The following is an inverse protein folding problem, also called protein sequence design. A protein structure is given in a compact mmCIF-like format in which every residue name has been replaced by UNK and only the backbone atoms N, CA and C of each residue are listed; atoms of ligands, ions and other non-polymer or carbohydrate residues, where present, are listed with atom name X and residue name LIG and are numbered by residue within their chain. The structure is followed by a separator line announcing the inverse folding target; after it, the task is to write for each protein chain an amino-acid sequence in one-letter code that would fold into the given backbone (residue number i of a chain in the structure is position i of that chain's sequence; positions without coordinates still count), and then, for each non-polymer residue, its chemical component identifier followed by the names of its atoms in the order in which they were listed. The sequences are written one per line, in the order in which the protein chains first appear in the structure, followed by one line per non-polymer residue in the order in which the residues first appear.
data_IF_272122593721
#
_entry.id   IF_272122593721
#
_cell.length_a   1.000
_cell.length_b   1.000
_cell.length_c   1.000
_cell.angle_alpha   90.00
_cell.angle_beta   90.00
_cell.angle_gamma   90.00
#
_symmetry.space_group_name_H-M   'P 1'
#
loop_
_entity.id
_entity.type
_entity.pdbx_description
1 polymer ?
#
# COMPACT_ATOMS: atom_id res chain seq x y z
N UNK A 1 11.14 26.79 20.09
CA UNK A 1 12.59 26.32 19.58
C UNK A 1 12.36 26.07 18.44
N UNK A 2 13.52 26.64 17.94
CA UNK A 2 13.79 26.65 16.39
C UNK A 2 14.35 25.25 15.89
N UNK A 3 13.45 24.78 14.68
CA UNK A 3 13.57 23.38 14.16
C UNK A 3 15.25 23.24 13.44
N UNK A 4 15.84 24.52 13.00
CA UNK A 4 16.90 24.66 12.44
C UNK A 4 18.25 23.89 13.47
N UNK A 5 17.86 24.31 14.72
CA UNK A 5 18.99 23.94 15.69
C UNK A 5 19.39 22.47 16.59
N UNK A 6 17.86 22.48 16.55
CA UNK A 6 17.26 20.91 17.26
C UNK A 6 18.10 20.13 16.32
N UNK A 7 17.63 20.12 15.28
CA UNK A 7 18.49 19.14 13.53
C UNK A 7 19.84 19.01 13.64
N UNK A 8 20.24 20.35 13.47
CA UNK A 8 21.76 20.32 13.42
C UNK A 8 22.51 19.96 14.47
N UNK A 9 21.80 19.67 15.28
CA UNK A 9 22.44 18.70 16.50
C UNK A 9 22.50 17.37 16.71
N UNK A 10 21.17 16.87 16.30
CA UNK A 10 20.84 15.47 15.83
C UNK A 10 21.89 14.87 14.44
N UNK A 11 22.18 15.64 13.67
CA UNK A 11 23.13 15.05 13.10
C UNK A 11 24.36 15.46 13.34
N UNK A 12 24.58 15.88 13.99
CA UNK A 12 26.18 15.76 14.61
C UNK A 12 26.24 14.77 16.17
N UNK A 13 24.85 13.77 16.11
CA UNK A 13 25.33 13.09 17.40
C UNK A 13 25.66 12.28 16.91
N UNK A 14 25.65 10.76 17.71
CA UNK A 14 25.67 9.24 17.35
C UNK A 14 24.04 9.01 16.67
N UNK A 15 23.59 9.71 16.28
CA UNK A 15 22.10 9.08 15.84
C UNK A 15 22.22 8.83 14.09
N UNK A 16 23.03 9.82 13.59
CA UNK A 16 23.24 10.44 12.18
C UNK A 16 23.86 9.22 11.76
N UNK A 17 24.96 8.33 13.02
CA UNK A 17 25.53 6.97 12.58
C UNK A 17 24.76 5.95 12.75
N UNK A 18 23.19 5.71 12.72
CA UNK A 18 22.36 5.06 12.24
C UNK A 18 22.08 4.68 11.17
N UNK A 19 22.36 5.90 10.16
CA UNK A 19 22.02 6.18 8.64
C UNK A 19 23.01 6.14 7.83
N UNK A 20 22.60 5.41 6.48
CA UNK A 20 23.35 5.50 5.16
C UNK A 20 23.39 6.75 5.05
N UNK A 21 24.39 7.04 3.67
CA UNK A 21 24.35 8.37 3.39
C UNK A 21 22.78 8.82 2.58
N UNK A 22 22.83 7.43 1.93
CA UNK A 22 20.78 8.01 1.17
C UNK A 22 20.07 8.23 1.72
N UNK A 23 20.01 7.87 2.64
CA UNK A 23 19.07 8.48 4.31
C UNK A 23 19.23 9.11 4.46
N UNK A 24 20.48 10.15 4.86
CA UNK A 24 21.12 11.32 5.75
C UNK A 24 20.45 12.20 4.31
N UNK A 25 20.51 12.00 3.13
CA UNK A 25 20.13 12.67 2.10
C UNK A 25 18.55 13.35 2.43
N UNK A 26 17.53 11.97 2.37
CA UNK A 26 16.21 12.40 2.40
C UNK A 26 15.94 12.95 3.65
N UNK A 27 16.68 12.76 4.47
CA UNK A 27 16.24 13.45 6.20
C UNK A 27 16.79 15.19 5.30
N UNK A 28 18.11 15.46 4.92
CA UNK A 28 18.28 16.58 4.76
C UNK A 28 17.52 17.38 3.61
N UNK A 29 17.08 16.78 2.63
CA UNK A 29 16.10 17.40 1.91
C UNK A 29 14.51 17.62 2.90
N UNK A 30 13.99 16.66 3.62
CA UNK A 30 12.79 16.93 4.46
C UNK A 30 13.29 18.02 5.32
N UNK A 31 14.18 18.63 5.57
CA UNK A 31 14.47 19.54 6.43
C UNK A 31 14.72 20.92 6.03
N UNK A 32 15.22 21.34 4.75
CA UNK A 32 15.40 22.00 3.68
C UNK A 32 13.92 22.44 3.30
N UNK A 33 12.97 21.58 3.39
CA UNK A 33 11.41 21.78 3.13
C UNK A 33 10.42 22.23 4.18
N UNK A 34 10.86 21.99 5.26
CA UNK A 34 10.31 22.70 6.35
C UNK A 34 9.65 21.19 6.81
N UNK A 35 9.84 19.78 6.84
CA UNK A 35 9.74 18.40 6.67
C UNK A 35 9.85 17.94 8.27
N UNK A 36 9.41 17.58 9.02
CA UNK A 36 9.86 16.82 10.19
C UNK A 36 10.36 15.65 10.13
N UNK A 37 11.50 15.59 10.27
CA UNK A 37 12.00 13.96 9.93
C UNK A 37 12.07 12.84 11.00
N UNK A 38 11.54 13.37 12.52
CA UNK A 38 10.97 12.30 13.44
C UNK A 38 9.61 11.38 12.69
N UNK A 39 9.12 11.79 11.86
CA UNK A 39 8.12 11.15 10.76
C UNK A 39 8.38 10.35 10.24
N UNK A 40 9.88 10.07 9.44
CA UNK A 40 9.96 9.06 8.62
C UNK A 40 11.96 8.54 8.59
N UNK A 41 12.47 9.46 9.90
CA UNK A 41 13.99 9.01 9.78
C UNK A 41 14.21 7.76 10.59
N UNK A 42 13.68 6.49 9.95
CA UNK A 42 13.83 5.51 11.26
C UNK A 42 15.01 4.55 9.66
N UNK A 43 16.41 4.25 10.56
CA UNK A 43 17.12 3.61 9.95
C UNK A 43 16.85 1.72 9.44
N UNK A 44 15.13 1.37 9.96
CA UNK A 44 14.61 0.24 9.27
C UNK A 44 13.91 0.37 8.26
N UNK A 45 13.71 1.41 7.92
CA UNK A 45 12.30 2.34 6.40
C UNK A 45 13.95 1.91 5.47
N UNK A 46 13.12 1.24 3.96
CA UNK A 46 14.21 1.42 2.87
C UNK A 46 14.21 3.13 2.56
N UNK A 47 15.28 3.52 2.04
CA UNK A 47 15.51 4.87 1.70
C UNK A 47 14.54 5.16 0.80
N UNK A 48 13.93 4.16 -0.19
CA UNK A 48 12.54 4.77 -1.20
C UNK A 48 11.20 4.98 -0.62
N UNK A 49 11.02 4.37 0.86
CA UNK A 49 10.30 4.11 1.25
C UNK A 49 10.28 5.73 1.58
N UNK A 50 11.19 6.28 2.82
CA UNK A 50 11.57 7.61 3.16
C UNK A 50 11.51 8.68 2.14
N UNK A 51 11.99 8.20 1.22
CA UNK A 51 11.35 9.33 -0.13
C UNK A 51 10.18 9.65 -0.21
N UNK A 52 9.31 8.38 -0.54
CA UNK A 52 8.06 8.54 -0.66
C UNK A 52 7.22 9.37 0.65
N UNK A 53 7.83 8.81 1.44
CA UNK A 53 6.93 9.93 3.07
C UNK A 53 7.10 11.18 2.79
N UNK A 54 8.58 11.42 2.61
CA UNK A 54 8.79 12.61 2.89
C UNK A 54 7.83 13.70 1.69
N UNK A 55 8.31 13.50 0.33
CA UNK A 55 7.77 14.09 -0.87
C UNK A 55 5.87 13.67 -0.62
N UNK A 56 5.44 12.47 0.45
CA UNK A 56 3.72 12.76 0.42
C UNK A 56 3.41 13.93 1.63
N UNK A 57 4.61 13.75 2.95
CA UNK A 57 4.32 15.40 3.64
C UNK A 57 4.29 16.22 3.07
N UNK A 58 5.48 16.83 2.02
CA UNK A 58 5.47 17.66 1.63
C UNK A 58 4.15 18.49 0.52
N UNK A 59 3.46 17.53 0.04
CA UNK A 59 2.43 17.48 -1.16
C UNK A 59 0.72 17.98 0.57
N UNK A 60 1.30 17.48 1.46
CA UNK A 60 0.11 17.58 2.70
C UNK A 60 -0.45 16.34 3.05
N UNK A 61 -0.01 15.40 2.40
CA UNK A 61 -0.71 14.20 1.93
C UNK A 61 -0.40 13.45 3.49
N UNK A 62 -1.81 12.61 3.75
CA UNK A 62 -1.60 11.96 5.53
C UNK A 62 -0.70 10.64 5.14
N UNK A 63 0.50 10.73 5.04
CA UNK A 63 1.80 9.35 5.10
C UNK A 63 1.93 8.72 5.81
N UNK A 64 1.88 9.51 7.07
CA UNK A 64 2.56 8.88 8.49
C UNK A 64 2.36 7.23 8.99
N UNK A 65 1.26 7.10 8.53
CA UNK A 65 1.28 5.75 8.91
C UNK A 65 2.10 4.30 7.68
N UNK A 66 2.59 5.43 6.81
CA UNK A 66 3.76 4.78 5.99
C UNK A 66 5.06 4.40 6.39
N UNK A 67 5.21 5.07 7.52
CA UNK A 67 6.37 5.00 8.22
C UNK A 67 6.68 3.80 8.97
N UNK A 68 6.20 2.48 8.74
CA UNK A 68 6.38 1.16 9.25
C UNK A 68 7.18 0.71 8.86
N UNK A 69 8.06 -0.05 8.94
CA UNK A 69 9.31 -0.91 8.72
C UNK A 69 8.53 -2.51 8.10
N UNK A 70 7.47 -2.96 9.17
CA UNK A 70 6.99 -4.08 8.76
C UNK A 70 6.70 -4.14 6.93
N UNK A 71 6.65 -2.92 6.53
CA UNK A 71 6.15 -2.63 5.17
C UNK A 71 6.97 -2.80 3.91
N UNK A 72 7.24 -3.45 3.31
CA UNK A 72 8.16 -3.43 2.20
C UNK A 72 8.25 -2.39 0.69
N UNK A 73 9.31 -1.94 0.04
CA UNK A 73 8.98 -0.74 -0.37
C UNK A 73 7.72 -0.69 -1.66
N UNK A 74 7.55 -1.81 -2.15
CA UNK A 74 6.29 -2.27 -3.03
C UNK A 74 5.08 -2.07 -2.46
N UNK A 75 4.82 -2.66 -0.98
CA UNK A 75 4.00 -1.88 0.05
C UNK A 75 3.68 -0.71 0.11
N UNK A 76 4.55 0.21 0.55
CA UNK A 76 4.56 1.62 0.23
C UNK A 76 4.16 2.22 -0.41
N UNK A 77 5.05 1.81 -1.64
CA UNK A 77 4.93 2.60 -2.95
C UNK A 77 3.53 2.50 -3.51
N UNK A 78 2.84 1.16 -3.50
CA UNK A 78 0.87 0.96 -3.87
C UNK A 78 0.03 2.05 -2.75
N UNK A 79 0.54 1.75 -1.91
CA UNK A 79 -0.20 2.93 -0.78
C UNK A 79 0.30 4.45 -0.80
N UNK A 80 1.11 4.51 -1.32
CA UNK A 80 1.27 6.33 -1.72
C UNK A 80 0.53 6.38 -2.56
N UNK A 81 0.54 5.72 -3.82
CA UNK A 81 -0.23 5.75 -5.38
C UNK A 81 -1.54 6.10 -5.25
N UNK A 82 -2.14 4.98 -4.32
CA UNK A 82 -3.55 5.57 -3.58
C UNK A 82 -3.57 6.03 -3.09
N UNK A 83 -3.47 6.90 -2.21
CA UNK A 83 -3.25 8.05 -1.34
C UNK A 83 -3.17 9.40 -2.39
N UNK A 84 -2.18 9.34 -3.22
CA UNK A 84 -1.91 10.49 -4.22
C UNK A 84 -3.11 10.27 -5.40
N UNK A 85 -3.99 9.46 -5.50
CA UNK A 85 -5.21 9.49 -6.67
C UNK A 85 -6.59 9.66 -5.40
N UNK A 86 -6.40 10.26 -4.10
CA UNK A 86 -7.33 10.48 -2.99
C UNK A 86 -7.78 9.37 -2.60
N UNK A 87 -7.75 7.99 -2.64
CA UNK A 87 -8.32 7.07 -1.71
C UNK A 87 -7.95 6.77 -0.51
N UNK A 88 -8.50 6.12 0.82
CA UNK A 88 -8.33 5.76 1.87
C UNK A 88 -7.35 4.37 1.83
N UNK A 89 -6.28 4.12 1.98
CA UNK A 89 -5.26 3.36 1.86
C UNK A 89 -5.05 3.06 3.42
N UNK A 90 -5.17 3.62 4.29
CA UNK A 90 -5.25 3.15 5.32
C UNK A 90 -4.90 1.71 6.39
N UNK A 91 -6.54 1.06 5.42
CA UNK A 91 -6.86 -0.25 6.35
C UNK A 91 -6.30 -1.16 5.06
N UNK A 92 -5.49 -0.48 4.62
CA UNK A 92 -4.02 -1.67 4.05
C UNK A 92 -2.58 -2.02 4.15
N UNK A 93 -2.63 -0.45 5.57
CA UNK A 93 -1.59 -0.26 5.44
C UNK A 93 -0.71 -0.76 6.89
N UNK A 94 -0.54 -2.12 7.06
CA UNK A 94 -0.21 -3.23 7.90
C UNK A 94 0.25 -4.45 7.19
N UNK A 95 0.93 -5.20 8.24
CA UNK A 95 1.72 -6.76 7.66
C UNK A 95 0.46 -7.63 7.60
N UNK A 96 -0.67 -7.70 7.69
CA UNK A 96 -1.62 -8.57 7.47
C UNK A 96 -1.68 -9.52 5.73
N UNK A 97 -1.58 -7.37 5.06
CA UNK A 97 -1.76 -7.90 3.76
C UNK A 97 -0.46 -8.23 3.00
N UNK A 98 0.03 -8.75 1.84
CA UNK A 98 1.34 -9.05 1.47
C UNK A 98 1.03 -7.29 -0.02
N UNK A 99 2.35 -6.87 -0.12
CA UNK A 99 2.45 -6.21 -1.60
C UNK A 99 1.50 -6.04 -2.73
N UNK A 100 1.70 -7.71 -2.71
CA UNK A 100 0.96 -7.99 -3.96
C UNK A 100 -0.75 -8.10 -4.19
N UNK A 101 -1.21 -8.06 -2.80
CA UNK A 101 -2.69 -7.99 -2.41
C UNK A 101 -3.20 -6.42 -2.63
N UNK A 102 -2.14 -5.83 -1.81
CA UNK A 102 -2.37 -3.81 -2.02
C UNK A 102 -2.49 -3.57 -3.43
N UNK A 103 -1.29 -3.91 -4.19
CA UNK A 103 -1.31 -4.31 -5.87
C UNK A 103 -3.01 -4.01 -6.36
N UNK A 104 -2.78 -5.43 -6.29
CA UNK A 104 -4.66 -5.86 -6.94
C UNK A 104 -5.84 -4.88 -6.55
N UNK A 105 -5.50 -4.68 -5.10
CA UNK A 105 -6.64 -3.95 -4.29
C UNK A 105 -6.75 -2.32 -5.14
N UNK A 106 -5.31 -1.68 -5.14
CA UNK A 106 -5.12 -0.57 -5.83
C UNK A 106 -5.80 -0.24 -7.14
N UNK A 107 -5.39 -1.20 -7.82
CA UNK A 107 -5.85 -1.66 -9.07
C UNK A 107 -7.74 -1.58 -9.31
N UNK A 108 -7.92 -2.28 -8.48
CA UNK A 108 -9.58 -2.27 -8.20
C UNK A 108 -10.10 -0.87 -8.00
N UNK A 109 -9.54 -0.37 -6.91
CA UNK A 109 -9.77 1.17 -6.74
C UNK A 109 -10.17 2.18 -7.44
N UNK A 110 -8.38 1.78 -8.59
CA UNK A 110 -8.55 2.80 -9.31
C UNK A 110 -9.60 2.75 -10.45
N UNK A 111 -10.05 1.41 -10.92
CA UNK A 111 -11.27 1.40 -11.80
C UNK A 111 -12.43 1.55 -11.31
N UNK A 112 -12.76 1.80 -10.15
CA UNK A 112 -13.88 2.30 -9.65
C UNK A 112 -14.47 0.93 -8.89
N UNK A 113 -14.42 -0.35 -8.86
CA UNK A 113 -14.77 -0.93 -8.09
C UNK A 113 -15.23 -0.95 -6.01
N UNK A 114 -15.88 -1.61 -5.89
CA UNK A 114 -16.12 -2.07 -4.74
C UNK A 114 -15.19 -3.23 -4.33
N UNK A 115 -13.84 -2.84 -3.56
CA UNK A 115 -13.11 -3.69 -3.51
C UNK A 115 -13.21 -4.56 -1.95
N UNK A 116 -14.17 -4.12 -1.25
CA UNK A 116 -14.59 -4.42 -0.19
C UNK A 116 -14.96 -6.19 -0.12
N UNK A 117 -15.55 -6.46 -1.02
CA UNK A 117 -16.06 -7.77 -1.76
C UNK A 117 -14.19 -9.07 -1.72
N UNK A 118 -13.60 -8.18 -1.63
CA UNK A 118 -12.03 -9.08 -2.20
C UNK A 118 -10.91 -8.62 -1.17
N UNK A 119 -10.85 -7.32 -0.60
CA UNK A 119 -9.43 -6.86 0.53
C UNK A 119 -9.91 -7.59 1.61
N UNK A 120 -9.80 -8.71 2.08
CA UNK A 120 -9.40 -9.60 3.16
C UNK A 120 -8.01 -10.30 2.87
N UNK A 121 -7.16 -10.01 3.82
CA UNK A 121 -6.07 -11.05 4.22
C UNK A 121 -5.75 -12.46 3.68
N UNK A 122 -7.06 -13.03 4.22
CA UNK A 122 -7.08 -14.56 3.43
C UNK A 122 -7.17 -14.94 2.04
N UNK A 123 -7.36 -13.83 1.36
CA UNK A 123 -7.38 -14.15 0.01
C UNK A 123 -6.60 -13.77 -0.56
N UNK A 124 -5.94 -14.96 -1.25
CA UNK A 124 -4.11 -14.79 -2.12
C UNK A 124 -4.58 -13.84 -3.15
N UNK A 125 -3.59 -13.10 -3.85
CA UNK A 125 -3.44 -11.96 -4.75
C UNK A 125 -4.01 -12.58 -5.94
N UNK A 126 -3.53 -13.73 -6.44
CA UNK A 126 -4.48 -14.44 -7.48
C UNK A 126 -5.59 -14.79 -7.78
N UNK A 127 -6.41 -14.69 -6.34
CA UNK A 127 -7.72 -14.95 -6.27
C UNK A 127 -8.56 -14.08 -6.15
N UNK A 128 -7.90 -12.71 -5.77
CA UNK A 128 -8.10 -11.47 -6.17
C UNK A 128 -8.30 -10.87 -6.90
N UNK A 129 -7.04 -11.39 -7.86
CA UNK A 129 -7.06 -11.25 -9.41
C UNK A 129 -8.27 -11.61 -10.46
N UNK A 130 -8.47 -12.82 -10.12
CA UNK A 130 -9.65 -13.29 -10.46
C UNK A 130 -11.32 -12.87 -10.59
N UNK A 131 -11.49 -12.03 -8.99
CA UNK A 131 -12.60 -11.71 -8.33
C UNK A 131 -12.85 -10.33 -9.27
N UNK A 132 -11.62 -9.61 -9.32
CA UNK A 132 -11.45 -8.09 -9.85
C UNK A 132 -11.74 -8.60 -11.64
N UNK A 133 -10.93 -9.71 -12.11
CA UNK A 133 -11.78 -9.51 -13.75
C UNK A 133 -12.78 -10.28 -14.04
N UNK A 134 -13.46 -10.50 -12.59
CA UNK A 134 -15.15 -10.27 -12.77
C UNK A 134 -15.84 -9.56 -12.82
N UNK A 135 -15.62 -8.61 -11.48
CA UNK A 135 -16.14 -7.02 -11.56
C UNK A 135 -15.75 -6.39 -13.41
N UNK A 136 -14.65 -6.57 -13.73
CA UNK A 136 -14.11 -6.05 -14.79
C UNK A 136 -15.18 -6.71 -16.13
N UNK A 137 -16.15 -7.89 -15.86
CA UNK A 137 -16.85 -8.51 -16.74
C UNK A 137 -18.36 -8.53 -16.51
N UNK A 138 -18.71 -7.38 -15.17
CA UNK A 138 -20.04 -7.54 -15.02
C UNK A 138 -20.43 -9.00 -14.75
N UNK A 139 -19.45 -9.98 -13.84
CA UNK A 139 -20.05 -11.26 -13.30
C UNK A 139 -20.29 -11.24 -11.96
N UNK A 140 -21.34 -12.24 -11.29
CA UNK A 140 -21.59 -12.05 -10.08
C UNK A 140 -20.54 -13.03 -9.53
N UNK A 141 -19.64 -11.52 -8.93
CA UNK A 141 -18.65 -11.95 -8.13
C UNK A 141 -18.54 -13.01 -6.50
N UNK A 142 -19.91 -12.63 -5.97
CA UNK A 142 -20.65 -13.30 -4.94
C UNK A 142 -20.44 -14.67 -4.74
N UNK A 143 -20.65 -15.21 -6.07
CA UNK A 143 -20.90 -16.98 -5.97
C UNK A 143 -19.28 -17.77 -5.56
N UNK A 144 -18.17 -16.56 -5.78
CA UNK A 144 -16.95 -17.13 -5.84
C UNK A 144 -15.82 -16.72 -4.63
N UNK A 145 -16.28 -15.55 -4.23
CA UNK A 145 -15.79 -14.75 -3.86
C UNK A 145 -14.88 -15.30 -2.47
N UNK A 146 -15.19 -16.37 -2.71
CA UNK A 146 -14.37 -16.99 -0.73
C UNK A 146 -12.90 -17.95 -0.92
N UNK A 147 -12.50 -17.22 -0.15
CA UNK A 147 -10.98 -18.08 0.13
C UNK A 147 -10.93 -19.45 0.42
N UNK A 148 -11.80 -20.45 0.27
CA UNK A 148 -11.97 -21.84 0.49
C UNK A 148 -11.77 -22.03 -0.91
N UNK A 149 -12.26 -21.14 -2.00
CA UNK A 149 -12.06 -21.82 -3.48
C UNK A 149 -10.29 -21.35 -3.99
N UNK A 150 -10.44 -22.11 -4.54
CA UNK A 150 -8.95 -22.04 -5.34
C UNK A 150 -8.30 -21.44 -6.61
N UNK A 151 -7.86 -20.76 -6.91
CA UNK A 151 -7.58 -19.86 -8.19
C UNK A 151 -7.97 -19.87 -9.42
N UNK A 152 -7.73 -21.75 -9.12
CA UNK A 152 -8.63 -22.52 -10.45
C UNK A 152 -9.98 -22.75 -10.96
N UNK A 153 -10.57 -22.86 -9.51
CA UNK A 153 -11.78 -22.73 -9.16
C UNK A 153 -12.43 -21.77 -9.81
N UNK A 154 -12.50 -20.30 -9.08
CA UNK A 154 -12.42 -19.32 -9.30
C UNK A 154 -12.10 -18.92 -11.06
N UNK A 155 -11.57 -18.58 -10.74
CA UNK A 155 -11.08 -18.75 -12.70
C UNK A 155 -12.61 -19.81 -13.73
N UNK A 156 -12.86 -21.34 -13.46
CA UNK A 156 -13.55 -21.78 -14.03
C UNK A 156 -14.80 -21.40 -13.95
N UNK A 157 -15.49 -20.82 -12.65
CA UNK A 157 -16.58 -20.14 -12.40
C UNK A 157 -17.26 -18.85 -12.77
N UNK A 158 -16.01 -18.05 -13.04
CA UNK A 158 -15.73 -16.38 -13.37
C UNK A 158 -16.09 -17.12 -15.24
N UNK A 159 -15.35 -17.58 -16.04
CA UNK A 159 -16.12 -17.99 -17.14
C UNK A 159 -17.35 -18.24 -17.31
N UNK A 160 -17.85 -20.05 -16.31
CA UNK A 160 -19.16 -19.85 -16.70
C UNK A 160 -20.10 -18.75 -16.45
N UNK A 161 -20.00 -18.03 -15.39
CA UNK A 161 -21.03 -17.20 -15.25
C UNK A 161 -20.75 -15.84 -16.19
N UNK A 162 -19.53 -16.05 -16.98
CA UNK A 162 -19.59 -14.64 -18.25
C UNK A 162 -20.62 -15.13 -19.38
N UNK A 163 -20.53 -16.56 -19.53
CA UNK A 163 -21.49 -17.65 -20.48
C UNK A 163 -23.21 -17.40 -20.09
N UNK A 164 -23.65 -16.57 -18.98
CA UNK A 164 -24.61 -16.93 -18.89
C UNK A 164 -25.06 -17.91 -17.50
N UNK A 165 -23.95 -18.88 -17.81
CA UNK A 165 -24.11 -20.32 -16.72
C UNK A 165 -24.65 -19.70 -15.51
N UNK A 166 -26.03 -20.01 -14.92
CA UNK A 166 -26.00 -19.96 -13.58
C UNK A 166 -25.80 -21.06 -12.35
N UNK A 167 -25.12 -20.90 -11.66
CA UNK A 167 -24.32 -21.30 -10.78
C UNK A 167 -24.82 -21.42 -9.34
N UNK A 168 -25.17 -22.54 -8.50
CA UNK A 168 -25.32 -23.00 -7.33
C UNK A 168 -24.35 -23.57 -6.87
N UNK A 169 -23.54 -23.30 -5.51
CA UNK A 169 -22.24 -23.39 -4.78
C UNK A 169 -23.15 -24.09 -3.65
N UNK A 170 -23.14 -25.04 -3.54
CA UNK A 170 -23.82 -25.69 -2.11
C UNK A 170 -22.46 -26.30 -1.53
#
# INVERSE_FOLDING_TARGET
MNIDSSIAYLIKTDWANQFESDELNEIQLGLDHGIDPAIYANPELDVRSMELIRQGLEKGLNVTYLANPDLDYYHVRDLYEGIENGFDMSPYANDDYYSSQVSVILEGLKKGHDVSVYANPAVTWEQMDQILKGLDQNVDVTVYADPTINRPQMQALRLLLKQGRKITIQ
#
